data_IF_078420808283
#
_entry.id   IF_078420808283
#
_cell.length_a   1.000
_cell.length_b   1.000
_cell.length_c   1.000
_cell.angle_alpha   90.00
_cell.angle_beta   90.00
_cell.angle_gamma   90.00
#
_symmetry.space_group_name_H-M   'P 1'
#
loop_
_entity.id
_entity.type
_entity.pdbx_description
1 polymer ?
#
# COMPACT_ATOMS: atom_id res chain seq x y z
N UNK A 1 -21.63 25.35 -3.97
CA UNK A 1 -20.73 24.36 -2.85
C UNK A 1 -20.17 25.00 -2.65
N UNK A 2 -20.35 24.66 -0.80
CA UNK A 2 -19.77 25.37 0.26
C UNK A 2 -19.01 24.72 0.97
N UNK A 3 -17.41 24.82 1.05
CA UNK A 3 -16.47 24.01 1.83
C UNK A 3 -16.03 24.89 3.25
N UNK A 4 -16.35 23.52 3.96
CA UNK A 4 -16.04 23.66 5.22
C UNK A 4 -14.75 23.36 5.74
N UNK A 5 -13.81 23.85 6.56
CA UNK A 5 -12.36 23.13 6.86
C UNK A 5 -12.66 22.79 8.00
N UNK A 6 -12.82 21.84 8.87
CA UNK A 6 -13.05 21.80 10.82
C UNK A 6 -11.57 21.05 11.26
N UNK A 7 -10.69 21.77 12.10
CA UNK A 7 -9.35 21.38 12.72
C UNK A 7 -9.48 21.55 14.29
N UNK A 8 -9.30 20.30 14.71
CA UNK A 8 -9.12 19.68 15.85
C UNK A 8 -8.00 19.45 16.48
N UNK A 9 -7.66 19.26 17.42
CA UNK A 9 -6.63 18.65 18.41
C UNK A 9 -6.48 17.45 18.28
N UNK A 10 -8.36 17.14 18.79
CA UNK A 10 -8.86 15.99 18.73
C UNK A 10 -8.76 14.66 17.73
N UNK A 11 -8.65 15.51 16.72
CA UNK A 11 -9.05 14.17 15.45
C UNK A 11 -7.52 13.44 15.14
N UNK A 12 -7.85 12.38 15.54
CA UNK A 12 -6.37 11.68 15.37
C UNK A 12 -5.81 11.31 13.49
N UNK A 13 -7.11 10.96 12.89
CA UNK A 13 -6.54 10.48 12.26
C UNK A 13 -7.65 11.57 10.90
N UNK A 14 -6.77 11.69 9.49
CA UNK A 14 -8.00 12.64 8.73
C UNK A 14 -9.39 11.79 8.11
N UNK A 15 -10.05 12.61 8.35
CA UNK A 15 -11.82 12.13 8.34
C UNK A 15 -12.07 12.91 7.38
N UNK A 16 -13.63 12.71 6.57
CA UNK A 16 -13.65 13.28 5.40
C UNK A 16 -15.36 12.86 5.67
N UNK A 17 -16.02 14.18 6.02
CA UNK A 17 -17.36 14.09 6.41
C UNK A 17 -18.25 14.96 4.68
N UNK A 18 -18.80 14.16 4.45
CA UNK A 18 -19.96 14.92 3.25
C UNK A 18 -21.19 14.73 3.62
N UNK A 19 -21.39 15.99 3.86
CA UNK A 19 -23.10 15.91 4.14
C UNK A 19 -24.24 16.89 2.83
N UNK A 20 -25.16 16.03 2.16
CA UNK A 20 -25.87 16.22 1.23
C UNK A 20 -27.00 15.70 1.42
N UNK A 21 -28.17 16.86 0.39
CA UNK A 21 -29.49 16.50 0.73
C UNK A 21 -29.68 15.15 0.06
N UNK A 22 -29.13 14.54 -1.35
CA UNK A 22 -29.26 13.60 -1.51
C UNK A 22 -27.92 12.85 -2.43
N UNK A 23 -27.65 12.00 -2.52
CA UNK A 23 -26.96 11.72 -3.38
C UNK A 23 -26.56 11.10 -4.85
N UNK A 24 -26.10 11.75 -6.00
CA UNK A 24 -25.98 11.92 -7.16
C UNK A 24 -24.51 11.94 -7.82
N UNK A 25 -24.82 11.37 -9.19
CA UNK A 25 -23.93 10.71 -9.81
C UNK A 25 -22.14 12.25 -9.68
N UNK A 26 -22.64 13.21 -9.75
CA UNK A 26 -21.36 14.31 -9.33
C UNK A 26 -20.72 14.45 -8.20
N UNK A 27 -21.71 13.57 -7.02
CA UNK A 27 -20.86 13.79 -5.61
C UNK A 27 -20.54 12.47 -5.57
N UNK A 28 -20.29 11.52 -6.20
CA UNK A 28 -20.19 10.37 -6.34
C UNK A 28 -18.35 10.40 -7.22
N UNK A 29 -18.27 10.83 -8.23
CA UNK A 29 -17.41 11.33 -8.79
C UNK A 29 -16.50 12.25 -8.23
N UNK A 30 -16.64 12.81 -7.33
CA UNK A 30 -16.06 13.78 -6.30
C UNK A 30 -15.30 13.04 -5.00
N UNK A 31 -16.45 12.02 -4.76
CA UNK A 31 -15.71 11.09 -3.38
C UNK A 31 -14.53 9.60 -4.15
N UNK A 32 -15.26 9.80 -5.72
CA UNK A 32 -13.83 8.68 -6.29
C UNK A 32 -12.56 9.64 -6.30
N UNK A 33 -12.69 10.55 -6.66
CA UNK A 33 -11.38 11.95 -7.19
C UNK A 33 -10.65 11.87 -5.71
N UNK A 34 -11.67 12.06 -4.55
CA UNK A 34 -10.65 12.17 -3.18
C UNK A 34 -10.10 11.20 -2.87
N UNK A 35 -10.87 9.82 -2.81
CA UNK A 35 -10.26 8.35 -2.73
C UNK A 35 -8.93 8.23 -3.93
N UNK A 36 -9.19 8.53 -4.84
CA UNK A 36 -8.25 8.28 -5.86
C UNK A 36 -6.46 8.97 -5.52
N UNK A 37 -6.39 10.76 -5.05
CA UNK A 37 -5.96 11.02 -4.67
C UNK A 37 -4.60 10.42 -3.76
N UNK A 38 -5.83 9.67 -2.73
CA UNK A 38 -4.89 9.24 -1.14
C UNK A 38 -4.34 7.57 -2.14
N UNK A 39 -4.32 7.27 -2.95
CA UNK A 39 -3.87 6.18 -3.77
C UNK A 39 -2.88 6.43 -4.82
N UNK A 40 -2.43 7.52 -4.49
CA UNK A 40 -0.57 7.90 -5.36
C UNK A 40 0.30 7.93 -4.44
N UNK A 41 1.35 7.56 -5.28
CA UNK A 41 2.85 7.53 -4.04
C UNK A 41 3.41 8.13 -5.52
N UNK A 42 4.70 8.90 -4.42
CA UNK A 42 5.61 9.56 -5.75
C UNK A 42 7.26 8.45 -5.49
N UNK A 43 7.34 8.62 -7.06
CA UNK A 43 8.45 7.61 -7.02
C UNK A 43 9.82 8.21 -7.83
N UNK A 44 11.11 7.87 -7.78
CA UNK A 44 12.03 8.01 -8.58
C UNK A 44 12.39 7.39 -9.92
N UNK A 45 13.06 7.16 -10.91
CA UNK A 45 13.87 6.74 -11.72
C UNK A 45 14.25 7.37 -12.81
N UNK A 46 15.76 7.06 -13.01
CA UNK A 46 16.48 7.98 -14.52
C UNK A 46 16.52 9.40 -13.70
N UNK A 47 16.53 9.64 -12.40
CA UNK A 47 16.34 11.08 -12.08
C UNK A 47 15.21 12.02 -12.25
N UNK A 48 13.84 11.37 -12.72
CA UNK A 48 12.54 11.70 -12.61
C UNK A 48 11.72 11.12 -11.90
N UNK A 49 10.88 12.36 -11.44
CA UNK A 49 10.02 12.34 -10.45
C UNK A 49 8.55 11.34 -11.09
N UNK A 50 8.16 10.71 -10.91
CA UNK A 50 6.97 10.02 -11.08
C UNK A 50 5.81 9.62 -10.04
N UNK A 51 4.44 10.09 -10.93
CA UNK A 51 3.17 9.78 -9.56
C UNK A 51 2.93 8.65 -10.18
N UNK A 52 3.19 6.97 -8.73
CA UNK A 52 2.64 6.28 -9.23
C UNK A 52 1.47 6.10 -8.82
N UNK A 53 0.50 5.10 -9.38
CA UNK A 53 -0.58 4.71 -9.00
C UNK A 53 -0.47 3.46 -7.76
N UNK A 54 -0.83 3.47 -6.85
CA UNK A 54 -0.95 2.26 -5.67
C UNK A 54 -1.38 1.41 -5.89
N UNK A 55 -2.62 0.99 -7.03
CA UNK A 55 -3.44 -0.16 -7.22
C UNK A 55 -2.44 -0.91 -8.23
N UNK A 56 -1.41 -0.07 -8.69
CA UNK A 56 -0.10 -0.94 -9.50
C UNK A 56 0.66 -1.08 -8.59
N UNK A 57 0.89 -1.13 -7.81
CA UNK A 57 1.89 -1.45 -6.89
C UNK A 57 2.26 -2.92 -6.01
N UNK A 58 3.07 -3.92 -6.08
CA UNK A 58 3.08 -5.40 -5.99
C UNK A 58 3.90 -5.04 -4.46
N UNK A 59 5.08 -5.08 -4.43
CA UNK A 59 5.65 -4.42 -3.00
C UNK A 59 6.74 -3.16 -2.87
N UNK A 60 7.11 -2.86 -1.74
CA UNK A 60 8.12 -1.99 -1.37
C UNK A 60 9.44 -3.33 -0.46
N UNK A 61 10.34 -2.69 -1.21
CA UNK A 61 11.73 -3.50 -0.87
C UNK A 61 12.51 -2.52 -0.25
N UNK A 62 13.47 -2.75 0.59
CA UNK A 62 14.79 -2.10 1.00
C UNK A 62 16.13 -2.82 1.19
N UNK A 63 16.67 -2.08 0.22
CA UNK A 63 18.43 -3.00 0.36
C UNK A 63 19.09 -1.75 -0.23
N UNK A 64 20.43 -1.80 0.64
CA UNK A 64 21.37 -1.05 0.64
C UNK A 64 20.97 -0.03 1.20
N UNK A 65 20.00 0.45 1.86
CA UNK A 65 19.28 1.74 2.51
C UNK A 65 18.50 2.56 1.68
N UNK A 66 18.23 2.13 0.62
CA UNK A 66 17.11 2.63 -0.25
C UNK A 66 15.90 1.65 -0.50
N UNK A 67 14.72 2.40 -0.17
CA UNK A 67 13.40 1.54 -0.54
C UNK A 67 12.78 1.96 -2.37
N UNK A 68 12.63 0.52 -2.68
CA UNK A 68 12.40 0.73 -3.72
C UNK A 68 10.92 0.35 -3.90
N UNK A 69 9.76 0.50 -4.82
CA UNK A 69 8.56 0.34 -5.44
C UNK A 69 8.79 -0.49 -6.27
N UNK A 70 8.17 -1.76 -6.57
CA UNK A 70 8.28 -2.65 -7.84
C UNK A 70 6.60 -2.59 -8.10
N UNK A 71 6.65 -2.32 -9.45
CA UNK A 71 5.15 -2.30 -10.37
C UNK A 71 5.80 -3.90 -11.21
N UNK A 72 4.51 -3.96 -12.02
CA UNK A 72 4.57 -4.96 -12.61
C UNK A 72 6.13 -5.10 -13.93
N UNK A 73 6.69 -4.48 -14.22
CA UNK A 73 7.63 -4.46 -14.89
C UNK A 73 9.26 -3.48 -14.52
N UNK A 74 8.22 -2.17 -13.81
CA UNK A 74 9.07 -1.45 -13.69
C UNK A 74 9.55 -1.06 -11.69
N UNK A 75 10.31 -0.33 -11.14
CA UNK A 75 11.28 -0.28 -10.31
C UNK A 75 11.49 1.08 -10.09
N UNK A 76 11.10 1.62 -9.07
CA UNK A 76 11.10 3.40 -8.34
C UNK A 76 11.82 3.10 -7.57
N UNK A 77 12.87 4.16 -7.32
CA UNK A 77 13.62 4.49 -5.38
C UNK A 77 12.16 5.12 -5.03
N UNK A 78 11.72 5.01 -4.01
CA UNK A 78 10.90 5.57 -2.33
C UNK A 78 12.14 6.77 -1.93
N UNK A 79 11.15 7.68 -1.85
CA UNK A 79 11.88 8.88 -0.92
C UNK A 79 11.37 8.44 0.64
N UNK A 80 10.63 7.16 0.97
CA UNK A 80 10.18 7.14 2.29
C UNK A 80 10.47 6.01 2.21
N UNK A 81 11.17 5.62 3.91
CA UNK A 81 11.72 4.04 4.32
C UNK A 81 10.18 3.49 4.06
N UNK A 82 10.74 2.10 4.64
CA UNK A 82 9.75 0.90 4.54
C UNK A 82 8.83 1.55 5.64
N UNK A 83 8.94 1.93 7.20
CA UNK A 83 7.76 1.98 7.90
C UNK A 83 7.18 3.21 7.99
N UNK A 84 7.75 4.31 7.10
CA UNK A 84 6.98 5.28 6.85
C UNK A 84 5.50 4.38 5.58
N UNK A 85 6.23 4.11 4.62
CA UNK A 85 5.63 2.78 3.81
C UNK A 85 4.04 2.60 4.69
N UNK A 86 4.61 1.35 5.66
CA UNK A 86 4.40 1.03 6.54
C UNK A 86 2.92 1.49 7.34
N UNK A 87 3.12 2.87 7.69
CA UNK A 87 2.21 4.06 8.22
C UNK A 87 1.50 4.43 7.19
N UNK A 88 1.87 4.98 6.57
CA UNK A 88 1.15 5.68 5.07
C UNK A 88 -0.07 4.44 4.38
N UNK A 89 -0.25 3.20 4.61
CA UNK A 89 -0.24 2.13 4.03
C UNK A 89 -1.05 0.84 4.63
N UNK A 90 -1.06 1.85 6.37
CA UNK A 90 -2.00 0.76 7.32
C UNK A 90 -3.37 0.12 7.11
N UNK A 91 -3.98 1.14 6.77
CA UNK A 91 -5.14 0.82 6.62
C UNK A 91 -5.91 0.08 4.68
N UNK A 92 -4.95 -1.05 4.26
CA UNK A 92 -4.75 -1.32 3.48
C UNK A 92 -4.61 -2.61 3.14
N UNK A 93 -4.09 -3.02 1.72
CA UNK A 93 -3.71 -4.63 1.43
C UNK A 93 -2.35 -4.81 1.41
N UNK A 94 -1.15 -3.84 1.77
CA UNK A 94 -0.28 -3.91 2.07
C UNK A 94 0.24 -4.08 3.67
N UNK A 95 1.19 -5.10 3.69
CA UNK A 95 1.60 -6.55 4.91
C UNK A 95 3.13 -5.98 4.71
N UNK A 96 3.89 -5.90 6.04
CA UNK A 96 5.13 -6.29 6.29
C UNK A 96 5.08 -8.09 6.24
N UNK A 97 5.92 -8.35 5.35
CA UNK A 97 6.11 -9.68 5.05
C UNK A 97 7.84 -10.03 5.76
N UNK A 98 8.29 -8.77 5.80
CA UNK A 98 10.08 -9.10 6.47
C UNK A 98 10.29 -7.70 6.58
N UNK A 99 11.47 -7.93 7.13
CA UNK A 99 13.01 -6.86 7.44
C UNK A 99 12.84 -6.17 6.65
N UNK A 100 13.16 -6.06 5.65
CA UNK A 100 12.84 -5.25 4.30
C UNK A 100 11.99 -5.73 3.27
N UNK A 101 10.78 -6.03 3.20
CA UNK A 101 9.64 -6.07 2.48
C UNK A 101 8.28 -5.62 3.17
N UNK A 102 7.81 -5.07 2.10
CA UNK A 102 5.91 -4.73 2.34
C UNK A 102 5.66 -5.41 0.81
N UNK A 103 4.62 -6.30 0.81
CA UNK A 103 3.75 -7.16 0.13
C UNK A 103 2.75 -6.44 -0.45
N UNK A 104 1.97 -6.18 -1.22
CA UNK A 104 0.66 -6.02 -1.75
C UNK A 104 -0.48 -6.90 -1.69
N UNK A 105 -1.18 -7.80 -0.37
CA UNK A 105 -1.67 -8.67 -0.24
C UNK A 105 -2.66 -9.13 -1.77
N UNK A 106 -3.24 -8.01 -1.95
CA UNK A 106 -4.20 -8.01 -3.25
C UNK A 106 -3.15 -8.62 -4.67
N UNK A 107 -1.91 -8.56 -4.83
CA UNK A 107 -1.28 -8.99 -5.59
C UNK A 107 -0.86 -10.43 -5.53
N UNK A 108 -1.26 -11.26 -4.38
CA UNK A 108 -0.82 -12.78 -3.85
C UNK A 108 -1.19 -13.51 -4.69
N UNK A 109 -0.59 -14.22 -6.09
CA UNK A 109 -1.81 -15.27 -6.67
C UNK A 109 -1.65 -16.83 -6.14
N UNK A 110 0.10 -17.05 -5.39
CA UNK A 110 -0.28 -18.26 -4.16
C UNK A 110 0.29 -18.20 -3.26
N UNK A 111 0.37 -18.99 -2.26
CA UNK A 111 0.86 -18.87 -0.80
C UNK A 111 1.48 -20.59 -0.59
N UNK A 112 2.42 -20.80 -0.24
CA UNK A 112 3.08 -22.06 -0.40
C UNK A 112 4.02 -21.91 1.05
N UNK A 113 3.93 -23.17 2.23
CA UNK A 113 4.44 -23.41 3.33
C UNK A 113 6.01 -23.65 2.73
N UNK A 114 7.13 -23.28 3.33
CA UNK A 114 8.31 -23.55 3.28
C UNK A 114 9.14 -23.81 4.58
N UNK A 115 10.23 -24.63 4.14
CA UNK A 115 10.68 -24.93 5.32
C UNK A 115 11.47 -23.97 6.35
N UNK A 116 11.53 -24.41 7.90
CA UNK A 116 11.79 -22.88 8.71
C UNK A 116 10.23 -22.42 9.06
N UNK A 117 9.22 -22.48 8.48
CA UNK A 117 7.85 -21.94 9.14
C UNK A 117 7.39 -20.52 8.69
N UNK A 118 8.26 -20.72 7.38
CA UNK A 118 8.11 -19.51 6.57
C UNK A 118 6.79 -19.49 4.98
N UNK A 119 6.46 -18.90 4.58
CA UNK A 119 5.76 -18.99 4.18
C UNK A 119 6.68 -18.07 2.27
N UNK A 120 6.29 -19.07 1.40
CA UNK A 120 6.77 -18.32 -0.05
C UNK A 120 5.77 -17.73 -0.61
N UNK A 121 5.28 -16.78 -1.29
CA UNK A 121 4.21 -15.97 -2.29
C UNK A 121 4.83 -16.20 -3.30
N UNK A 122 3.63 -15.78 -4.28
CA UNK A 122 4.33 -16.02 -5.33
C UNK A 122 3.12 -14.73 -6.07
N UNK A 123 3.43 -13.80 -6.37
CA UNK A 123 2.50 -12.14 -6.72
C UNK A 123 1.90 -12.95 -8.39
N UNK A 124 1.03 -11.73 -8.98
CA UNK A 124 0.49 -12.00 -9.75
C UNK A 124 1.60 -11.72 -11.23
N UNK A 125 2.89 -10.85 -11.16
CA UNK A 125 3.94 -10.79 -12.28
C UNK A 125 5.17 -12.09 -12.25
N UNK A 126 4.27 -12.98 -11.41
CA UNK A 126 5.02 -13.95 -11.36
C UNK A 126 6.91 -14.41 -10.02
N UNK A 127 6.90 -12.89 -9.73
CA UNK A 127 7.85 -12.44 -8.70
C UNK A 127 7.68 -13.54 -7.62
N UNK A 128 8.48 -13.90 -6.50
CA UNK A 128 8.37 -15.08 -5.27
C UNK A 128 8.95 -14.19 -4.62
N UNK A 129 8.38 -13.77 -3.47
CA UNK A 129 9.08 -13.39 -2.14
C UNK A 129 8.52 -14.56 -0.70
N UNK A 130 9.39 -13.96 0.29
CA UNK A 130 9.40 -14.95 1.14
C UNK A 130 8.54 -13.81 2.94
N UNK A 131 7.78 -14.91 3.22
CA UNK A 131 7.20 -14.16 3.87
C UNK A 131 7.84 -14.71 5.52
N UNK A 132 8.55 -13.46 6.47
CA UNK A 132 9.56 -14.21 7.28
C UNK A 132 8.98 -15.09 8.51
N UNK A 133 9.37 -15.70 9.42
CA UNK A 133 8.52 -16.56 10.86
C UNK A 133 7.52 -15.60 11.05
N UNK A 134 8.32 -14.65 11.83
CA UNK A 134 7.65 -13.95 12.39
C UNK A 134 6.45 -13.21 12.01
N UNK A 135 6.36 -12.38 11.17
CA UNK A 135 5.63 -12.19 10.14
C UNK A 135 4.08 -13.09 9.97
N UNK A 136 4.23 -14.79 9.40
CA UNK A 136 3.53 -15.76 9.44
C UNK A 136 1.73 -15.55 10.30
N UNK A 137 2.06 -15.11 11.53
CA UNK A 137 0.84 -16.06 12.25
C UNK A 137 0.13 -14.26 11.95
N UNK A 138 0.25 -13.31 11.89
CA UNK A 138 -0.16 -11.85 11.56
C UNK A 138 -0.66 -12.18 9.91
N UNK A 139 -0.07 -12.48 9.20
CA UNK A 139 -0.36 -13.24 7.61
C UNK A 139 -1.71 -14.27 8.22
N UNK A 140 -1.91 -14.59 8.53
CA UNK A 140 -2.24 -15.71 8.86
C UNK A 140 -3.57 -15.52 9.35
N UNK A 141 -3.93 -14.38 10.11
CA UNK A 141 -4.88 -13.94 10.92
C UNK A 141 -5.47 -12.87 9.39
N UNK A 142 -4.50 -12.33 8.82
CA UNK A 142 -5.27 -10.89 7.87
C UNK A 142 -5.58 -11.69 6.36
N UNK A 143 -5.49 -13.11 6.26
CA UNK A 143 -6.33 -14.12 5.28
C UNK A 143 -7.48 -14.76 5.86
N UNK A 144 -7.40 -15.26 7.21
CA UNK A 144 -8.54 -16.10 7.51
C UNK A 144 -8.17 -17.96 7.38
N UNK A 145 -6.75 -17.96 7.40
CA UNK A 145 -6.08 -19.89 7.27
C UNK A 145 -5.10 -19.38 8.45
#
# INVERSE_FOLDING_TARGET
MRIIINESEDIEELEIVVNCKRVDENLLKMIATIRAFDRKITGTKDGKLFILDVDHIYYFESVDKKTFIYLHKDVYESSLRLYELEDKFANSDFFRASKSTIINLSKIKVITPVFGGKLEVILENNEKLVVSRQYVPLLKRKLNF
#
